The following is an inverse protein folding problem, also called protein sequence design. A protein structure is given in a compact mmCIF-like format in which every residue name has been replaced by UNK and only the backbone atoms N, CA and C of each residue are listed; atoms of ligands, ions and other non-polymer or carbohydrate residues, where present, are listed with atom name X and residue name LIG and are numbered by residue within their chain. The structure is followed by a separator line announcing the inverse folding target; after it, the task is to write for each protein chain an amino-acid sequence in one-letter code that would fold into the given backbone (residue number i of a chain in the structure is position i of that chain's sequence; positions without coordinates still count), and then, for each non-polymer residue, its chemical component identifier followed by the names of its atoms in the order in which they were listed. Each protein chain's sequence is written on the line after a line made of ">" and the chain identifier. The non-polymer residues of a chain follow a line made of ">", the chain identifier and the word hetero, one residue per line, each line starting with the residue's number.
data_IF_294845337934
#
_entry.id   IF_294845337934
#
_cell.length_a   1.000
_cell.length_b   1.000
_cell.length_c   1.000
_cell.angle_alpha   90.00
_cell.angle_beta   90.00
_cell.angle_gamma   90.00
#
_symmetry.space_group_name_H-M   'P 1'
#
loop_
_entity.id
_entity.type
_entity.pdbx_description
1 polymer ?
#
# COMPACT_ATOMS: atom_id res chain seq x y z
N UNK A 1 -8.56 -17.13 -9.88
CA UNK A 1 -7.43 -16.47 -9.65
C UNK A 1 -6.81 -15.82 -11.24
N UNK A 2 -6.56 -17.29 -11.79
CA UNK A 2 -5.38 -17.10 -13.07
C UNK A 2 -6.33 -16.45 -14.13
N UNK A 3 -8.34 -16.53 -14.15
CA UNK A 3 -8.79 -16.16 -15.39
C UNK A 3 -8.93 -14.56 -14.94
N UNK A 4 -8.91 -14.31 -13.91
CA UNK A 4 -9.34 -12.35 -13.53
C UNK A 4 -7.65 -11.81 -13.82
N UNK A 5 -6.69 -12.63 -13.39
CA UNK A 5 -5.12 -11.66 -13.56
C UNK A 5 -5.03 -11.30 -15.12
N UNK A 6 -5.51 -12.35 -15.73
CA UNK A 6 -5.08 -11.72 -17.45
C UNK A 6 -5.73 -11.06 -18.03
N UNK A 7 -6.91 -10.22 -17.11
CA UNK A 7 -7.49 -9.59 -17.59
C UNK A 7 -7.79 -8.41 -16.89
N UNK A 8 -6.78 -8.57 -15.54
CA UNK A 8 -6.50 -7.05 -14.62
C UNK A 8 -5.61 -6.35 -14.90
N UNK A 9 -5.48 -5.16 -15.11
CA UNK A 9 -4.39 -3.72 -14.81
C UNK A 9 -3.76 -3.47 -13.55
N UNK A 10 -4.45 -3.96 -12.78
CA UNK A 10 -3.70 -3.44 -11.35
C UNK A 10 -3.78 -4.59 -10.62
N UNK A 11 -2.54 -5.14 -9.39
CA UNK A 11 -2.78 -5.79 -8.42
C UNK A 11 -2.55 -5.26 -7.33
N UNK A 12 -3.83 -5.25 -6.28
CA UNK A 12 -3.16 -4.06 -5.09
C UNK A 12 -3.64 -5.09 -3.91
N UNK A 13 -2.41 -4.92 -2.93
CA UNK A 13 -2.51 -5.40 -1.32
C UNK A 13 -2.60 -5.13 -0.34
N UNK A 14 -2.51 -4.89 1.15
CA UNK A 14 -2.51 -4.63 2.19
C UNK A 14 -1.88 -5.66 3.02
N UNK A 15 -1.54 -6.80 2.75
CA UNK A 15 -0.64 -7.72 3.90
C UNK A 15 0.56 -7.51 4.51
N UNK A 16 -0.08 -7.78 6.02
CA UNK A 16 1.48 -8.02 6.55
C UNK A 16 3.00 -8.74 5.61
N UNK A 17 4.19 -8.51 5.89
CA UNK A 17 4.86 -8.97 5.23
C UNK A 17 5.05 -10.05 5.31
N UNK A 18 4.85 -11.12 6.52
CA UNK A 18 5.16 -12.22 6.44
C UNK A 18 3.95 -12.80 5.47
N UNK A 19 3.69 -12.58 4.61
CA UNK A 19 2.69 -12.71 3.69
C UNK A 19 3.15 -12.66 2.19
N UNK A 20 3.55 -11.19 2.75
CA UNK A 20 4.22 -10.62 0.92
C UNK A 20 5.19 -11.82 0.23
N UNK A 21 6.11 -12.80 1.11
CA UNK A 21 7.36 -13.16 0.25
C UNK A 21 6.30 -14.08 -0.07
N UNK A 22 5.51 -14.86 -0.01
CA UNK A 22 4.64 -15.86 -0.41
C UNK A 22 4.28 -15.39 -1.86
N UNK A 23 3.21 -14.21 -2.13
CA UNK A 23 2.85 -13.01 -2.95
C UNK A 23 3.34 -12.62 -3.58
N UNK A 24 5.04 -12.52 -3.61
CA UNK A 24 6.29 -12.00 -4.59
C UNK A 24 6.14 -13.11 -5.43
N UNK A 25 6.19 -14.45 -5.01
CA UNK A 25 6.42 -15.49 -5.56
C UNK A 25 4.90 -15.93 -6.39
N UNK A 26 4.00 -15.51 -6.26
CA UNK A 26 2.65 -15.58 -7.06
C UNK A 26 3.01 -14.39 -7.68
N UNK A 27 3.18 -13.22 -7.66
CA UNK A 27 3.11 -11.62 -8.50
C UNK A 27 4.18 -12.19 -9.73
N UNK A 28 4.95 -12.72 -9.40
CA UNK A 28 6.42 -13.00 -10.59
C UNK A 28 5.16 -14.21 -11.50
N UNK A 29 4.76 -15.31 -11.18
CA UNK A 29 3.83 -16.46 -12.04
C UNK A 29 2.59 -14.97 -12.72
N UNK A 30 1.85 -14.03 -11.79
CA UNK A 30 1.29 -13.36 -12.41
C UNK A 30 1.64 -12.78 -13.37
N UNK A 31 2.77 -12.10 -13.07
CA UNK A 31 2.96 -11.50 -14.66
C UNK A 31 4.48 -11.72 -15.68
N UNK A 32 4.05 -13.08 -15.37
CA UNK A 32 4.44 -13.97 -16.55
C UNK A 32 2.82 -14.16 -17.51
N UNK A 33 1.94 -14.72 -17.10
CA UNK A 33 0.96 -14.40 -17.44
C UNK A 33 0.43 -13.18 -17.83
N UNK A 34 0.40 -12.20 -17.35
CA UNK A 34 0.04 -10.78 -18.11
C UNK A 34 1.36 -9.53 -17.58
N UNK A 35 2.40 -9.54 -18.55
CA UNK A 35 3.43 -9.11 -18.29
C UNK A 35 3.23 -7.32 -18.25
N UNK A 36 2.21 -6.58 -18.81
CA UNK A 36 1.80 -5.43 -18.46
C UNK A 36 1.32 -5.60 -17.14
N UNK A 37 0.84 -5.96 -16.48
CA UNK A 37 0.57 -6.11 -14.85
C UNK A 37 0.84 -4.83 -14.08
N UNK A 38 0.65 -4.07 -13.47
CA UNK A 38 0.93 -3.11 -12.47
C UNK A 38 0.83 -3.54 -11.04
N UNK A 39 1.79 -3.52 -9.62
CA UNK A 39 1.76 -3.81 -8.82
C UNK A 39 1.75 -2.94 -7.85
N UNK A 40 0.36 -3.36 -6.63
CA UNK A 40 0.71 -1.74 -5.71
C UNK A 40 0.71 -2.47 -4.36
N UNK A 41 1.78 -2.31 -3.22
CA UNK A 41 1.79 -2.84 -2.06
C UNK A 41 1.62 -2.16 -0.71
N UNK A 42 0.70 -1.95 -0.20
CA UNK A 42 0.16 -1.06 1.20
C UNK A 42 0.60 -1.84 2.26
N UNK A 43 1.50 -0.98 2.59
CA UNK A 43 2.32 -1.47 4.34
C UNK A 43 2.28 -0.41 5.02
N UNK A 44 2.49 -0.30 6.30
CA UNK A 44 2.40 0.78 7.33
C UNK A 44 4.05 1.02 7.32
N UNK A 45 4.82 0.48 7.72
CA UNK A 45 6.69 0.69 7.96
C UNK A 45 7.35 0.49 6.79
N UNK A 46 6.72 0.23 5.69
CA UNK A 46 7.39 -0.02 4.46
C UNK A 46 8.18 -1.58 4.45
N UNK A 47 9.38 -1.86 4.30
CA UNK A 47 9.88 -2.99 3.79
C UNK A 47 10.92 -3.60 4.83
N UNK A 48 11.58 -2.06 5.01
CA UNK A 48 12.85 -2.31 5.59
C UNK A 48 12.95 -1.42 7.06
N UNK A 49 13.72 -1.93 8.15
CA UNK A 49 13.47 -0.97 9.47
C UNK A 49 13.14 -2.26 10.68
N UNK A 50 13.61 -1.50 11.67
CA UNK A 50 12.67 -1.65 12.83
C UNK A 50 11.26 -2.21 12.89
N UNK A 51 10.42 -1.90 12.45
CA UNK A 51 8.91 -1.55 12.57
C UNK A 51 8.55 -2.53 11.20
N UNK A 52 8.85 -3.15 10.52
CA UNK A 52 8.63 -4.14 9.05
C UNK A 52 7.77 -5.24 9.76
N UNK A 53 7.52 -5.71 10.65
CA UNK A 53 6.79 -6.46 11.20
C UNK A 53 5.52 -6.11 12.51
N UNK A 54 5.20 -4.93 12.35
CA UNK A 54 4.65 -4.19 13.50
C UNK A 54 3.63 -3.68 12.33
N UNK A 55 2.11 -4.15 13.09
CA UNK A 55 0.56 -3.72 12.35
C UNK A 55 0.61 -2.58 12.54
N UNK A 56 0.14 -2.29 11.67
CA UNK A 56 0.28 -0.53 11.23
C UNK A 56 -1.10 -0.10 11.12
N UNK A 57 -2.12 0.02 12.37
CA UNK A 57 -2.91 0.71 12.43
C UNK A 57 -2.92 2.17 12.34
N UNK A 58 -4.07 2.80 12.29
CA UNK A 58 -4.26 4.21 11.77
C UNK A 58 -4.45 5.08 12.77
N UNK A 59 -4.54 4.61 14.56
CA UNK A 59 -4.47 5.15 15.66
C UNK A 59 -3.31 4.89 16.32
N UNK A 60 -2.41 3.71 15.90
CA UNK A 60 -0.85 3.35 16.37
C UNK A 60 -0.18 4.96 15.52
N UNK A 61 -0.21 5.18 14.23
CA UNK A 61 0.63 5.77 13.35
C UNK A 61 0.28 7.26 13.72
N UNK A 62 -1.06 7.28 14.24
CA UNK A 62 -1.32 9.07 14.93
C UNK A 62 -0.74 9.09 15.96
N UNK A 63 -0.35 7.91 17.11
CA UNK A 63 0.21 8.22 18.01
C UNK A 63 1.93 8.21 17.79
N UNK A 64 2.32 7.29 16.95
CA UNK A 64 3.97 7.45 16.54
C UNK A 64 4.41 8.80 15.81
N UNK A 65 3.33 9.13 14.98
CA UNK A 65 3.80 10.48 14.27
C UNK A 65 3.30 12.12 15.05
N UNK A 66 3.10 11.83 15.81
CA UNK A 66 3.37 12.74 16.97
C UNK A 66 0.92 13.53 16.80
N UNK A 67 0.71 13.27 15.58
CA UNK A 67 -0.78 13.64 15.45
C UNK A 67 -1.77 13.66 16.60
N UNK A 68 -1.59 12.63 17.16
CA UNK A 68 -2.31 12.70 18.57
C UNK A 68 -2.38 13.79 19.71
N UNK A 69 -0.65 13.98 19.99
CA UNK A 69 -0.35 15.01 20.66
C UNK A 69 -0.64 16.48 20.82
N UNK A 70 -1.29 16.45 19.03
CA UNK A 70 -2.04 17.86 18.58
C UNK A 70 -3.11 17.63 18.46
N UNK A 71 -3.61 17.30 18.83
CA UNK A 71 -5.11 16.66 18.09
C UNK A 71 -5.82 16.28 19.58
N UNK A 72 -7.13 16.87 19.77
CA UNK A 72 -7.90 16.75 21.47
C UNK A 72 -8.02 18.04 21.90
N UNK A 73 -8.30 17.73 23.14
CA UNK A 73 -8.66 18.66 24.45
C UNK A 73 -7.31 19.50 24.52
N UNK A 74 -7.51 20.75 25.36
CA UNK A 74 -6.13 21.09 26.43
C UNK A 74 -6.09 20.26 27.44
N UNK A 75 -6.88 19.74 27.94
CA UNK A 75 -6.73 18.88 28.81
C UNK A 75 -5.91 17.07 28.46
N UNK A 76 -6.42 17.01 27.20
CA UNK A 76 -5.47 15.50 26.98
C UNK A 76 -5.54 15.44 25.17
N UNK A 77 -4.45 14.48 25.01
CA UNK A 77 -4.24 14.08 23.69
C UNK A 77 -5.76 13.52 22.96
N UNK A 78 -5.60 13.35 21.65
CA UNK A 78 -6.63 13.02 21.17
C UNK A 78 -6.49 12.82 19.58
N UNK A 79 -7.05 11.85 19.38
CA UNK A 79 -6.92 10.84 17.73
C UNK A 79 -7.48 12.19 16.94
N UNK A 80 -7.43 12.22 15.96
CA UNK A 80 -8.20 12.48 14.35
C UNK A 80 -9.54 11.44 14.78
N UNK A 81 -10.81 11.96 14.08
CA UNK A 81 -11.97 11.19 14.68
C UNK A 81 -12.21 10.48 13.04
N UNK A 82 -11.51 10.91 12.01
CA UNK A 82 -11.09 9.70 10.58
C UNK A 82 -10.30 9.28 10.66
N UNK A 83 -10.02 7.91 9.98
CA UNK A 83 -8.73 7.37 9.76
C UNK A 83 -7.78 7.59 8.69
N UNK A 84 -7.54 9.29 9.79
CA UNK A 84 -6.25 10.03 8.68
C UNK A 84 -5.19 9.21 7.87
N UNK A 85 -4.54 8.18 8.55
CA UNK A 85 -3.20 7.59 7.34
C UNK A 85 -3.99 6.29 6.83
N UNK A 86 -5.06 5.78 6.96
CA UNK A 86 -5.90 4.77 5.99
C UNK A 86 -6.35 6.16 4.78
N UNK A 87 -6.95 6.83 4.96
CA UNK A 87 -6.99 7.68 3.82
C UNK A 87 -6.31 8.35 3.39
N UNK A 88 -5.13 8.87 3.88
CA UNK A 88 -4.05 9.31 3.03
C UNK A 88 -3.00 8.03 2.70
N UNK A 89 -3.40 7.04 2.62
CA UNK A 89 -2.36 6.07 2.13
C UNK A 89 -3.08 5.25 1.13
N UNK A 90 -4.42 5.51 0.97
CA UNK A 90 -5.39 4.95 0.12
C UNK A 90 -5.26 6.29 -0.86
N UNK A 91 -5.03 7.24 -0.49
CA UNK A 91 -4.64 8.67 -1.68
C UNK A 91 -3.14 8.27 -2.29
N UNK A 92 -2.62 8.00 -1.67
CA UNK A 92 -1.42 7.60 -1.93
C UNK A 92 -1.03 6.70 -2.84
N UNK A 93 -1.96 5.59 -2.71
CA UNK A 93 -1.61 4.49 -3.40
C UNK A 93 -2.65 4.79 -5.22
N UNK A 94 -3.64 5.30 -4.76
CA UNK A 94 -4.33 5.65 -5.76
C UNK A 94 -3.63 6.58 -6.72
N UNK A 95 -2.81 7.46 -6.06
CA UNK A 95 -1.72 8.12 -6.81
C UNK A 95 -0.77 7.60 -7.58
N UNK A 96 0.00 6.73 -6.99
CA UNK A 96 0.75 5.87 -7.62
C UNK A 96 0.66 4.79 -8.47
N UNK A 97 -1.06 4.35 -8.49
CA UNK A 97 -1.66 3.76 -9.49
C UNK A 97 -2.37 4.45 -10.86
N UNK A 98 -2.18 5.63 -10.78
CA UNK A 98 -2.25 6.50 -12.03
C UNK A 98 -1.17 6.82 -12.57
N UNK A 99 -0.06 6.99 -11.88
CA UNK A 99 1.26 7.46 -12.56
C UNK A 99 2.05 6.05 -13.11
N UNK A 100 1.39 4.90 -12.85
CA UNK A 100 1.61 3.48 -13.55
C UNK A 100 1.33 3.19 -14.33
N UNK A 101 -0.13 3.16 -14.54
CA UNK A 101 -1.28 3.33 -15.89
C UNK A 101 -1.02 4.58 -16.76
N UNK A 102 -0.28 5.43 -16.17
CA UNK A 102 -0.14 6.55 -17.43
C UNK A 102 1.38 5.87 -18.05
N UNK A 103 2.21 5.63 -17.13
CA UNK A 103 3.91 5.34 -17.46
C UNK A 103 3.50 4.05 -18.42
N UNK A 104 2.63 3.20 -18.66
CA UNK A 104 2.40 1.79 -18.66
C UNK A 104 1.93 2.63 -20.31
N UNK A 105 0.72 3.10 -20.12
CA UNK A 105 0.35 3.99 -21.40
C UNK A 105 1.46 4.28 -22.65
N UNK A 106 2.43 5.08 -21.72
CA UNK A 106 3.67 5.30 -23.08
C UNK A 106 4.43 4.57 -22.97
N UNK A 107 5.10 3.21 -22.66
CA UNK A 107 6.15 2.22 -22.97
C UNK A 107 5.33 1.07 -23.21
N UNK A 108 4.23 0.87 -22.50
CA UNK A 108 3.43 -0.49 -22.93
C UNK A 108 4.10 -1.26 -22.07
N UNK A 109 5.16 -1.35 -21.13
CA UNK A 109 5.12 -1.90 -19.66
C UNK A 109 4.75 -1.42 -18.60
N UNK A 110 4.12 -2.24 -17.78
CA UNK A 110 4.03 -2.06 -16.21
C UNK A 110 5.45 -1.65 -15.25
N UNK A 111 5.06 -0.99 -14.70
CA UNK A 111 6.86 -0.77 -13.44
C UNK A 111 6.51 -2.19 -12.34
N UNK A 112 7.82 -2.35 -12.64
CA UNK A 112 8.24 -3.17 -11.93
C UNK A 112 8.38 -2.20 -10.29
N UNK A 113 8.16 -2.17 -8.98
CA UNK A 113 8.15 -2.22 -7.58
C UNK A 113 9.49 -2.65 -7.62
#
# INVERSE_FOLDING_TARGET
>A
MVTTVKHADVFIQNLMLGVIERLVAYFQKMRRLNPPLIRCDIGGYGSTGKFVNVEAYDLLIQAETGLSSITGTELKPGRVGVSAWDIATGMTAYHSILQALYARFKTNQGRPN
#
